data_IF_210569987880
#
_entry.id   IF_210569987880
#
_cell.length_a   1.000
_cell.length_b   1.000
_cell.length_c   1.000
_cell.angle_alpha   90.00
_cell.angle_beta   90.00
_cell.angle_gamma   90.00
#
_symmetry.space_group_name_H-M   'P 1'
#
loop_
_entity.id
_entity.type
_entity.pdbx_description
1 polymer ?
#
# COMPACT_ATOMS: atom_id res chain seq x y z
N UNK A 1 -16.90 46.07 -55.64
CA UNK A 1 -15.99 45.68 -56.38
C UNK A 1 -15.20 44.79 -56.27
N UNK A 2 -15.97 43.48 -56.88
CA UNK A 2 -16.14 42.84 -58.18
C UNK A 2 -14.27 42.67 -57.92
N UNK A 3 -13.82 41.08 -58.11
CA UNK A 3 -14.35 39.68 -58.48
C UNK A 3 -12.50 39.42 -58.81
N UNK A 4 -12.22 38.51 -59.46
CA UNK A 4 -12.95 37.15 -59.52
C UNK A 4 -11.58 35.75 -58.97
N UNK A 5 -12.04 34.67 -59.22
CA UNK A 5 -11.28 33.40 -59.27
C UNK A 5 -11.09 33.01 -61.11
N UNK A 6 -10.36 32.10 -61.36
CA UNK A 6 -10.16 30.83 -61.45
C UNK A 6 -9.09 29.43 -61.21
N UNK A 7 -9.43 28.73 -60.67
CA UNK A 7 -8.68 27.50 -61.25
C UNK A 7 -8.54 26.83 -62.45
N UNK A 8 -8.06 25.82 -62.41
CA UNK A 8 -7.94 24.47 -61.92
C UNK A 8 -6.62 23.93 -61.97
N UNK A 9 -6.30 22.74 -61.77
CA UNK A 9 -5.75 21.40 -61.98
C UNK A 9 -5.11 20.81 -60.97
N UNK A 10 -5.68 19.18 -60.58
CA UNK A 10 -5.01 18.14 -60.03
C UNK A 10 -4.18 17.33 -61.00
N UNK A 11 -3.59 16.21 -60.81
CA UNK A 11 -4.23 15.29 -59.79
C UNK A 11 -3.45 14.46 -58.86
N UNK A 12 -4.23 13.20 -57.91
CA UNK A 12 -4.12 12.19 -57.68
C UNK A 12 -2.85 11.77 -56.99
N UNK A 13 -2.31 11.03 -55.54
CA UNK A 13 -2.96 9.83 -55.17
C UNK A 13 -2.27 9.64 -54.23
N UNK A 14 -2.54 8.79 -53.00
CA UNK A 14 -2.24 7.90 -52.30
C UNK A 14 -1.47 8.38 -51.15
N UNK A 15 -2.42 8.68 -49.89
CA UNK A 15 -2.86 7.16 -49.18
C UNK A 15 -2.09 6.58 -48.25
N UNK A 16 -2.24 6.94 -46.93
CA UNK A 16 -1.27 5.93 -45.95
C UNK A 16 -1.68 6.53 -44.63
N UNK A 17 -2.64 6.02 -43.52
CA UNK A 17 -3.41 5.93 -42.66
C UNK A 17 -2.13 5.96 -41.37
N UNK A 18 -2.12 7.20 -40.95
CA UNK A 18 -1.44 7.08 -39.00
C UNK A 18 -2.83 7.08 -37.91
N UNK A 19 -2.40 5.97 -37.81
CA UNK A 19 -3.10 5.32 -35.93
C UNK A 19 -2.64 6.04 -35.07
N UNK A 20 -3.67 6.12 -34.10
CA UNK A 20 -3.45 7.06 -32.74
C UNK A 20 -2.14 6.35 -31.90
N UNK A 21 -1.82 6.91 -31.02
CA UNK A 21 -0.30 6.61 -30.18
C UNK A 21 -0.55 5.58 -28.83
N UNK A 22 0.39 5.14 -28.99
CA UNK A 22 0.71 3.31 -28.44
C UNK A 22 0.75 3.78 -26.36
N UNK A 23 -0.64 3.01 -26.14
CA UNK A 23 -0.15 2.97 -24.68
C UNK A 23 0.70 2.31 -24.25
N UNK A 24 1.09 2.16 -22.77
CA UNK A 24 2.65 1.86 -22.08
C UNK A 24 2.33 0.51 -22.28
N UNK A 25 3.94 -0.38 -22.07
CA UNK A 25 4.14 -1.68 -22.55
C UNK A 25 3.31 -2.16 -21.06
N UNK A 26 2.53 -3.16 -21.30
CA UNK A 26 1.69 -4.48 -20.33
C UNK A 26 3.05 -5.36 -19.93
N UNK A 27 3.93 -5.37 -19.00
CA UNK A 27 4.71 -6.19 -18.63
C UNK A 27 3.95 -7.38 -17.89
N UNK A 28 4.08 -8.24 -18.41
CA UNK A 28 3.76 -9.89 -18.25
C UNK A 28 4.47 -10.40 -17.53
N UNK A 29 4.28 -10.62 -16.09
CA UNK A 29 4.90 -11.15 -14.74
C UNK A 29 5.03 -12.60 -15.22
N UNK A 30 5.59 -13.26 -15.54
CA UNK A 30 6.17 -14.54 -15.62
C UNK A 30 5.81 -15.37 -13.93
N UNK A 31 4.81 -15.96 -14.47
CA UNK A 31 4.30 -16.91 -13.24
C UNK A 31 5.49 -18.07 -13.02
N UNK A 32 5.90 -17.83 -11.16
CA UNK A 32 6.76 -19.02 -10.81
C UNK A 32 7.04 -18.66 -9.28
N UNK A 33 5.99 -19.47 -8.48
CA UNK A 33 6.45 -19.34 -7.01
C UNK A 33 5.57 -20.23 -6.51
N UNK A 34 5.89 -21.73 -6.14
CA UNK A 34 5.23 -22.38 -5.21
C UNK A 34 5.11 -21.96 -3.68
N UNK A 35 3.64 -22.60 -3.62
CA UNK A 35 3.36 -22.52 -2.19
C UNK A 35 4.18 -22.53 -0.60
N UNK A 36 4.40 -21.97 0.13
CA UNK A 36 5.15 -22.02 1.31
C UNK A 36 3.86 -20.83 2.28
N UNK A 37 3.30 -22.37 3.00
CA UNK A 37 2.42 -21.45 3.87
C UNK A 37 3.14 -20.80 5.04
N UNK A 38 2.89 -19.24 5.38
CA UNK A 38 3.94 -19.08 6.80
C UNK A 38 2.67 -19.64 8.02
N UNK A 39 3.22 -19.86 9.01
CA UNK A 39 3.26 -20.27 10.37
C UNK A 39 2.28 -18.88 10.94
N UNK A 40 0.65 -18.92 11.99
CA UNK A 40 0.11 -17.91 12.24
C UNK A 40 0.89 -17.78 13.50
N UNK A 41 1.25 -16.83 14.14
CA UNK A 41 1.80 -16.52 15.41
C UNK A 41 0.68 -15.33 15.90
N UNK A 42 -0.48 -16.19 16.79
CA UNK A 42 -1.43 -15.10 18.13
C UNK A 42 -0.46 -13.83 18.38
N UNK A 43 -0.56 -12.58 18.56
CA UNK A 43 -0.36 -11.74 19.62
C UNK A 43 -1.76 -11.01 19.84
N UNK A 44 -2.14 -11.09 21.07
CA UNK A 44 -2.86 -10.47 21.85
C UNK A 44 -1.87 -9.11 21.91
N UNK A 45 -2.71 -8.29 22.30
CA UNK A 45 -2.02 -6.67 22.70
C UNK A 45 -2.91 -4.97 22.55
N UNK A 46 -3.86 -5.05 23.21
CA UNK A 46 -4.30 -3.54 23.63
C UNK A 46 -4.75 -2.76 22.88
N UNK A 47 -5.74 -2.62 22.58
CA UNK A 47 -6.48 -1.27 21.82
C UNK A 47 -6.80 -0.26 23.02
N UNK A 48 -6.50 0.62 21.92
CA UNK A 48 -6.35 2.24 22.74
C UNK A 48 -7.63 3.10 22.75
N UNK A 49 -8.57 4.06 23.19
CA UNK A 49 -9.52 3.81 23.40
C UNK A 49 -9.97 5.50 22.87
N UNK A 50 -10.98 5.62 22.01
CA UNK A 50 -11.49 6.65 22.14
C UNK A 50 -11.54 7.69 20.77
N UNK A 51 -12.00 8.74 20.18
CA UNK A 51 -12.50 9.69 21.41
C UNK A 51 -14.62 9.60 20.70
N UNK A 52 -15.31 10.00 21.63
CA UNK A 52 -16.51 9.81 21.53
C UNK A 52 -17.16 11.08 21.22
N UNK A 53 -18.66 11.12 20.81
CA UNK A 53 -19.66 12.83 20.68
C UNK A 53 -21.04 11.85 21.20
N UNK A 54 -21.51 12.97 21.84
CA UNK A 54 -22.89 12.51 22.37
C UNK A 54 -24.33 12.50 21.97
N UNK A 55 -25.28 11.81 22.34
CA UNK A 55 -26.65 11.49 21.73
C UNK A 55 -27.24 10.83 22.82
N UNK A 56 -28.28 11.54 23.99
CA UNK A 56 -29.13 10.80 24.07
C UNK A 56 -30.47 10.25 23.63
N UNK A 57 -31.39 9.18 24.15
CA UNK A 57 -32.07 10.35 24.50
C UNK A 57 -33.17 9.18 25.28
N UNK A 58 -33.77 9.46 26.64
CA UNK A 58 -35.16 9.47 27.53
C UNK A 58 -34.96 7.69 27.39
N UNK A 59 -35.75 7.42 29.23
CA UNK A 59 -36.61 8.64 30.14
C UNK A 59 -38.17 7.53 30.72
N UNK A 60 -37.72 6.84 31.21
CA UNK A 60 -39.45 7.00 32.17
C UNK A 60 -38.59 5.93 33.26
N UNK A 61 -39.24 5.41 33.99
CA UNK A 61 -40.07 5.46 34.91
C UNK A 61 -40.68 4.41 35.73
N UNK A 62 -40.24 4.04 36.55
CA UNK A 62 -40.91 3.68 38.00
C UNK A 62 -41.34 2.38 38.74
N UNK A 63 -41.09 2.10 39.80
CA UNK A 63 -40.65 0.75 40.62
C UNK A 63 -41.67 -0.36 41.16
N UNK A 64 -41.47 -1.64 41.19
CA UNK A 64 -42.24 -2.72 42.03
C UNK A 64 -41.58 -3.73 42.34
N UNK A 65 -41.70 -4.24 43.57
CA UNK A 65 -40.74 -5.41 44.73
C UNK A 65 -40.85 -6.43 43.99
N UNK A 66 -40.72 -7.53 45.14
CA UNK A 66 -39.80 -8.78 44.96
C UNK A 66 -40.68 -9.83 44.98
N UNK A 67 -40.09 -10.33 44.45
CA UNK A 67 -39.83 -12.43 44.30
C UNK A 67 -40.91 -13.09 43.78
N UNK A 68 -39.89 -14.22 42.92
CA UNK A 68 -40.42 -14.89 42.02
C UNK A 68 -39.37 -16.14 42.17
N UNK A 69 -38.55 -17.16 42.57
CA UNK A 69 -38.03 -18.48 42.09
C UNK A 69 -38.10 -19.11 40.81
N UNK A 70 -37.64 -19.68 40.06
CA UNK A 70 -37.55 -20.74 39.26
C UNK A 70 -38.14 -20.25 37.62
N UNK A 71 -36.87 -19.97 37.04
CA UNK A 71 -37.07 -20.33 35.57
C UNK A 71 -35.63 -20.74 35.32
N UNK A 72 -34.71 -21.16 34.98
CA UNK A 72 -33.66 -21.52 34.38
C UNK A 72 -33.98 -21.98 33.44
N UNK A 73 -34.41 -20.92 32.18
CA UNK A 73 -34.87 -20.73 30.85
C UNK A 73 -33.02 -20.81 30.15
N UNK A 74 -32.41 -22.32 29.79
CA UNK A 74 -31.55 -22.43 28.77
C UNK A 74 -30.80 -21.24 28.18
N UNK A 75 -29.65 -20.60 29.19
CA UNK A 75 -29.04 -19.61 27.95
C UNK A 75 -29.11 -20.18 26.60
N UNK A 76 -29.64 -19.79 25.56
CA UNK A 76 -29.74 -19.40 24.33
C UNK A 76 -27.78 -19.62 23.93
N UNK A 77 -27.56 -20.27 23.85
CA UNK A 77 -26.24 -20.04 22.98
C UNK A 77 -25.87 -18.84 22.90
N UNK A 78 -25.68 -17.91 22.84
CA UNK A 78 -25.58 -16.81 22.05
C UNK A 78 -25.28 -16.85 20.46
N UNK A 79 -26.22 -16.16 19.65
CA UNK A 79 -25.46 -16.41 18.21
C UNK A 79 -24.05 -16.37 18.12
N UNK A 80 -23.10 -16.38 17.68
CA UNK A 80 -21.99 -15.62 17.86
C UNK A 80 -22.10 -14.39 16.73
N UNK A 81 -21.41 -13.46 17.63
CA UNK A 81 -21.57 -12.14 17.51
C UNK A 81 -21.36 -12.36 15.74
N UNK A 82 -22.21 -11.01 14.90
CA UNK A 82 -22.37 -11.32 13.73
C UNK A 82 -20.48 -10.99 12.85
N UNK A 83 -20.27 -11.63 12.24
CA UNK A 83 -18.85 -11.35 11.79
C UNK A 83 -18.92 -10.80 10.72
N UNK A 84 -17.64 -10.22 10.80
CA UNK A 84 -17.71 -8.89 9.99
C UNK A 84 -17.91 -9.33 8.13
N UNK A 85 -18.33 -8.71 7.62
CA UNK A 85 -18.53 -8.67 6.19
C UNK A 85 -18.11 -7.96 5.03
N UNK A 86 -16.86 -8.45 4.49
CA UNK A 86 -16.18 -7.83 3.41
C UNK A 86 -16.77 -7.84 2.34
N UNK A 87 -16.82 -6.75 1.58
CA UNK A 87 -17.68 -6.41 0.04
C UNK A 87 -16.49 -5.87 -0.80
N UNK A 88 -15.93 -6.26 -1.75
CA UNK A 88 -15.29 -5.73 -2.99
C UNK A 88 -16.35 -4.65 -3.91
N UNK A 89 -16.08 -3.38 -4.05
CA UNK A 89 -16.18 -2.34 -5.08
C UNK A 89 -15.64 -1.86 -6.24
N UNK A 90 -16.18 -2.00 -7.09
CA UNK A 90 -15.78 -0.55 -8.51
C UNK A 90 -15.75 0.82 -7.69
N UNK A 91 -14.47 1.33 -7.47
CA UNK A 91 -14.24 2.89 -7.40
C UNK A 91 -14.56 3.86 -7.90
N UNK A 92 -13.49 3.94 -9.28
CA UNK A 92 -13.91 4.18 -10.62
C UNK A 92 -15.17 3.88 -11.53
N UNK A 93 -15.01 4.59 -12.10
CA UNK A 93 -15.79 4.71 -13.44
C UNK A 93 -15.06 3.65 -14.47
N UNK A 94 -13.93 3.82 -14.37
CA UNK A 94 -12.98 3.31 -15.77
C UNK A 94 -12.98 1.29 -15.21
N UNK A 95 -13.15 1.43 -13.88
CA UNK A 95 -12.99 0.49 -12.87
C UNK A 95 -14.11 -0.33 -13.04
N UNK A 96 -15.39 0.34 -13.10
CA UNK A 96 -16.69 -0.47 -13.36
C UNK A 96 -16.83 -0.93 -14.52
N UNK A 97 -16.41 -0.42 -15.76
CA UNK A 97 -16.48 -0.31 -17.11
C UNK A 97 -16.07 -1.00 -17.35
N UNK A 98 -14.59 -1.90 -16.95
CA UNK A 98 -13.58 -3.15 -17.21
C UNK A 98 -14.41 -4.17 -16.44
N UNK A 99 -14.90 -4.08 -15.47
CA UNK A 99 -15.78 -5.36 -14.47
C UNK A 99 -16.92 -5.27 -14.67
N UNK A 100 -17.93 -4.62 -15.75
CA UNK A 100 -18.95 -4.75 -16.52
C UNK A 100 -19.14 -5.50 -17.62
N UNK A 101 -17.42 -5.57 -18.16
CA UNK A 101 -17.24 -6.54 -19.62
C UNK A 101 -17.58 -8.35 -18.85
N UNK A 102 -17.87 -8.52 -17.71
CA UNK A 102 -18.04 -9.99 -17.42
C UNK A 102 -19.29 -9.81 -16.51
N UNK A 103 -20.59 -8.89 -16.70
CA UNK A 103 -21.59 -8.80 -16.52
C UNK A 103 -21.79 -8.67 -15.22
N UNK A 104 -20.71 -8.15 -14.54
CA UNK A 104 -20.87 -8.13 -12.60
C UNK A 104 -21.70 -7.29 -12.21
N UNK A 105 -22.85 -6.63 -13.01
CA UNK A 105 -23.64 -5.22 -12.52
C UNK A 105 -24.87 -5.43 -13.51
N UNK A 106 -25.36 -6.40 -13.99
CA UNK A 106 -26.68 -6.56 -14.47
C UNK A 106 -26.81 -5.62 -15.12
N UNK A 107 -26.17 -4.36 -16.13
CA UNK A 107 -26.52 -3.56 -16.90
C UNK A 107 -26.45 -2.28 -16.63
N UNK A 108 -26.77 -2.26 -14.67
CA UNK A 108 -26.51 -0.76 -14.44
C UNK A 108 -25.59 0.30 -14.72
N UNK A 109 -25.79 1.63 -14.70
CA UNK A 109 -25.13 2.61 -14.76
C UNK A 109 -24.34 2.66 -13.65
N UNK A 110 -23.02 3.16 -13.60
CA UNK A 110 -22.12 3.46 -12.34
C UNK A 110 -23.12 4.17 -11.11
N UNK A 111 -23.41 5.55 -11.52
CA UNK A 111 -24.18 5.86 -10.54
C UNK A 111 -24.91 5.34 -10.16
N UNK A 112 -25.95 4.34 -10.71
CA UNK A 112 -26.93 3.55 -10.12
C UNK A 112 -26.45 2.23 -9.62
N UNK A 113 -25.06 1.86 -9.77
CA UNK A 113 -24.61 0.89 -9.27
C UNK A 113 -24.42 1.14 -7.73
N UNK A 114 -23.50 2.45 -7.41
CA UNK A 114 -22.89 3.04 -6.37
C UNK A 114 -24.13 3.46 -5.50
N UNK A 115 -25.41 3.88 -5.61
CA UNK A 115 -26.99 4.42 -4.78
C UNK A 115 -27.48 3.05 -4.49
N UNK A 116 -27.44 2.00 -5.55
CA UNK A 116 -28.04 0.33 -4.65
C UNK A 116 -27.19 -0.18 -3.87
N UNK A 117 -25.50 -0.18 -4.24
CA UNK A 117 -24.36 -0.72 -3.16
C UNK A 117 -24.67 0.21 -1.88
N UNK A 118 -24.83 1.57 -1.83
CA UNK A 118 -25.11 2.50 -0.62
C UNK A 118 -26.07 1.81 0.35
N UNK A 119 -27.20 1.40 -0.20
CA UNK A 119 -28.62 1.44 0.26
C UNK A 119 -28.18 -0.22 0.71
N UNK A 120 -27.70 -1.14 0.71
CA UNK A 120 -27.41 -2.50 0.59
C UNK A 120 -26.32 -2.26 2.13
N UNK A 121 -25.16 -1.48 1.91
CA UNK A 121 -24.17 -1.26 2.72
C UNK A 121 -24.81 -0.37 4.07
N UNK A 122 -25.79 0.55 3.99
CA UNK A 122 -26.51 0.99 4.87
C UNK A 122 -27.84 0.37 5.64
N UNK A 123 -28.29 -0.74 4.57
CA UNK A 123 -29.04 -1.71 5.34
C UNK A 123 -28.35 -3.02 6.45
N UNK A 124 -27.27 -3.39 6.10
CA UNK A 124 -26.24 -4.29 6.94
C UNK A 124 -26.06 -3.49 8.39
N UNK A 125 -24.82 -2.23 8.15
CA UNK A 125 -24.62 -1.56 9.24
C UNK A 125 -25.87 -1.68 10.31
N UNK A 126 -27.21 -0.85 9.64
CA UNK A 126 -28.42 -0.83 10.14
C UNK A 126 -29.14 -1.85 10.98
N UNK A 127 -27.99 -3.10 10.84
CA UNK A 127 -28.33 -4.92 11.42
C UNK A 127 -27.45 -5.07 12.37
N UNK A 128 -26.29 -3.66 12.63
CA UNK A 128 -25.51 -4.21 13.57
C UNK A 128 -24.00 -5.11 12.84
N UNK A 129 -24.11 -5.17 11.78
CA UNK A 129 -23.06 -6.09 10.80
C UNK A 129 -21.82 -5.03 10.40
N UNK A 130 -20.33 -5.43 10.58
CA UNK A 130 -19.18 -4.30 10.44
C UNK A 130 -19.30 -4.85 8.98
N UNK A 131 -18.87 -4.12 7.90
CA UNK A 131 -18.86 -4.05 7.06
C UNK A 131 -17.29 -3.40 6.71
N UNK A 132 -16.37 -4.17 5.68
CA UNK A 132 -15.06 -4.11 5.38
C UNK A 132 -15.14 -3.93 3.97
N UNK A 133 -14.88 -2.66 3.54
CA UNK A 133 -14.65 -2.48 2.49
C UNK A 133 -13.54 -2.47 1.18
N UNK A 134 -13.43 -2.96 0.48
CA UNK A 134 -12.44 -3.10 -0.23
C UNK A 134 -12.53 -2.56 -1.82
N UNK A 135 -11.58 -1.81 -2.60
CA UNK A 135 -11.19 -2.08 -3.82
C UNK A 135 -11.54 -3.31 -4.86
N UNK A 136 -12.56 -3.86 -5.51
CA UNK A 136 -12.32 -4.42 -6.55
C UNK A 136 -11.62 -3.47 -7.99
N UNK A 137 -10.43 -4.42 -8.20
CA UNK A 137 -9.27 -3.61 -9.24
C UNK A 137 -9.50 -4.55 -10.22
N UNK A 138 -9.78 -4.41 -11.19
CA UNK A 138 -10.21 -5.06 -12.85
C UNK A 138 -8.94 -6.10 -13.16
N UNK A 139 -7.77 -5.43 -12.99
CA UNK A 139 -6.73 -6.35 -13.01
C UNK A 139 -6.43 -7.30 -12.27
N UNK A 140 -6.14 -7.11 -11.15
CA UNK A 140 -6.01 -8.10 -9.63
C UNK A 140 -7.25 -8.95 -9.52
N UNK A 141 -8.45 -9.06 -9.86
CA UNK A 141 -9.61 -9.31 -9.81
C UNK A 141 -9.63 -10.28 -11.30
N UNK A 142 -8.81 -10.21 -12.19
CA UNK A 142 -8.57 -11.33 -13.51
C UNK A 142 -7.83 -12.36 -13.33
N UNK A 143 -6.67 -11.95 -12.51
CA UNK A 143 -5.57 -12.65 -12.02
C UNK A 143 -5.94 -13.56 -10.87
N UNK A 144 -6.75 -13.27 -10.27
CA UNK A 144 -7.20 -13.59 -9.06
C UNK A 144 -8.31 -15.15 -9.82
N UNK A 145 -9.47 -14.74 -10.31
CA UNK A 145 -9.86 -15.21 -11.17
C UNK A 145 -9.39 -16.57 -11.91
N UNK A 146 -8.56 -16.26 -12.65
CA UNK A 146 -7.72 -16.99 -13.89
C UNK A 146 -6.37 -18.14 -12.81
N UNK A 147 -5.99 -17.71 -11.01
CA UNK A 147 -4.82 -18.27 -10.65
C UNK A 147 -5.88 -19.47 -9.92
N UNK A 148 -6.99 -18.90 -9.67
CA UNK A 148 -8.30 -20.27 -8.92
C UNK A 148 -9.15 -20.70 -9.77
N UNK A 149 -9.29 -20.51 -10.94
CA UNK A 149 -9.93 -21.27 -12.30
C UNK A 149 -11.27 -20.69 -11.64
N UNK A 150 -11.82 -19.62 -11.53
CA UNK A 150 -13.00 -19.10 -10.92
C UNK A 150 -13.63 -18.46 -12.39
N UNK A 151 -14.86 -18.29 -12.47
CA UNK A 151 -15.36 -18.08 -14.24
C UNK A 151 -15.41 -16.28 -13.01
N UNK A 152 -14.71 -15.21 -14.09
CA UNK A 152 -15.16 -13.83 -13.72
C UNK A 152 -16.80 -13.34 -13.63
N UNK A 153 -17.60 -13.80 -14.13
CA UNK A 153 -18.95 -13.45 -14.34
C UNK A 153 -19.39 -14.15 -12.97
N UNK A 154 -18.98 -15.10 -12.33
CA UNK A 154 -19.69 -16.10 -11.44
C UNK A 154 -20.15 -15.05 -10.39
N UNK A 155 -21.07 -15.46 -9.36
CA UNK A 155 -21.02 -14.60 -8.09
C UNK A 155 -20.25 -15.36 -6.63
N UNK A 156 -19.82 -16.60 -6.99
CA UNK A 156 -18.75 -16.94 -6.44
C UNK A 156 -17.77 -16.56 -6.30
N UNK A 157 -17.26 -16.00 -7.05
CA UNK A 157 -15.97 -15.59 -7.68
C UNK A 157 -15.55 -14.27 -6.64
N UNK A 158 -16.83 -13.21 -6.91
CA UNK A 158 -16.56 -12.14 -6.56
C UNK A 158 -16.59 -12.10 -4.58
N UNK A 159 -17.48 -12.79 -4.47
CA UNK A 159 -17.31 -13.57 -3.03
C UNK A 159 -16.24 -14.11 -2.20
N UNK A 160 -15.74 -14.63 -2.87
CA UNK A 160 -14.24 -15.27 -2.98
C UNK A 160 -13.02 -14.12 -2.89
N UNK A 161 -12.99 -13.21 -4.11
CA UNK A 161 -12.70 -12.26 -4.13
C UNK A 161 -12.32 -11.54 -2.94
N UNK A 162 -13.57 -10.75 -2.11
CA UNK A 162 -14.06 -10.59 -1.43
C UNK A 162 -13.70 -11.07 0.09
N UNK A 163 -13.13 -12.10 -0.17
CA UNK A 163 -13.41 -12.36 1.23
C UNK A 163 -11.95 -13.37 1.86
N UNK A 164 -10.74 -12.84 0.66
CA UNK A 164 -9.62 -13.53 0.17
C UNK A 164 -8.93 -12.82 1.50
N UNK A 165 -8.19 -13.90 2.12
CA UNK A 165 -7.09 -13.62 3.20
C UNK A 165 -5.90 -12.47 3.26
N UNK A 166 -5.72 -13.17 1.56
CA UNK A 166 -4.44 -12.55 0.98
C UNK A 166 -4.59 -11.32 0.79
N UNK A 167 -5.29 -11.06 0.71
CA UNK A 167 -6.20 -9.55 0.00
C UNK A 167 -6.31 -8.79 1.44
N UNK A 168 -6.48 -9.74 2.28
CA UNK A 168 -7.43 -8.94 3.93
C UNK A 168 -6.00 -8.22 4.89
N UNK A 169 -5.93 -6.90 4.84
CA UNK A 169 -5.19 -6.31 5.53
C UNK A 169 -5.89 -5.63 6.64
N UNK A 170 -5.42 -4.83 7.69
CA UNK A 170 -6.10 -3.63 8.36
C UNK A 170 -7.55 -3.67 7.82
N UNK A 171 -8.90 -3.60 8.36
CA UNK A 171 -10.19 -3.30 7.77
C UNK A 171 -10.31 -1.82 7.28
N UNK A 172 -10.75 -1.08 5.62
CA UNK A 172 -11.20 -0.16 5.49
C UNK A 172 -12.88 -0.52 6.19
N UNK A 173 -13.30 -0.06 7.43
CA UNK A 173 -14.55 0.02 8.07
C UNK A 173 -15.58 0.84 7.67
N UNK A 174 -16.26 0.26 6.88
CA UNK A 174 -18.03 1.15 6.51
C UNK A 174 -18.74 1.63 7.51
N UNK A 175 -18.72 2.89 8.04
CA UNK A 175 -19.16 3.60 9.47
C UNK A 175 -20.74 4.54 8.92
N UNK A 176 -21.30 3.98 7.39
CA UNK A 176 -22.87 4.87 7.51
C UNK A 176 -22.87 6.31 6.75
N UNK A 177 -21.33 6.82 6.10
CA UNK A 177 -20.72 7.86 5.36
C UNK A 177 -21.71 7.23 4.19
N UNK A 178 -21.72 8.49 2.93
CA UNK A 178 -22.04 8.27 1.45
C UNK A 178 -20.94 7.77 1.21
N UNK A 179 -21.47 6.97 0.04
CA UNK A 179 -20.47 5.62 -0.35
C UNK A 179 -19.88 6.86 -1.49
N UNK A 180 -20.52 7.75 -2.30
CA UNK A 180 -19.70 8.56 -3.02
C UNK A 180 -18.58 9.58 -2.25
N UNK A 181 -18.68 9.98 -1.39
CA UNK A 181 -17.56 10.79 0.07
C UNK A 181 -16.56 9.89 -0.11
N UNK A 182 -16.71 8.61 0.08
CA UNK A 182 -15.96 7.56 0.24
C UNK A 182 -15.18 7.01 -0.78
N UNK A 183 -15.10 7.11 -1.67
CA UNK A 183 -14.69 6.17 -2.65
C UNK A 183 -13.10 6.82 -2.91
N UNK A 184 -13.20 8.34 -2.97
CA UNK A 184 -11.68 8.91 -2.92
C UNK A 184 -10.72 8.08 -1.56
N UNK A 185 -10.52 8.49 -0.85
CA UNK A 185 -10.05 7.49 0.54
C UNK A 185 -10.26 6.23 0.34
N UNK A 186 -11.30 5.15 0.17
CA UNK A 186 -10.92 3.74 -0.33
C UNK A 186 -9.91 3.40 -1.65
N UNK A 187 -10.05 4.43 -2.46
CA UNK A 187 -9.06 4.33 -3.90
C UNK A 187 -7.70 4.73 -3.35
N UNK A 188 -7.41 5.91 -1.99
CA UNK A 188 -6.08 5.66 -1.43
C UNK A 188 -5.64 4.62 -0.91
N UNK A 189 -6.65 4.35 0.19
CA UNK A 189 -6.42 3.16 0.97
C UNK A 189 -5.82 1.95 0.06
N UNK A 190 -6.08 1.74 -0.61
CA UNK A 190 -5.81 0.71 -2.13
C UNK A 190 -4.44 1.01 -2.51
N UNK A 191 -4.31 2.39 -3.45
CA UNK A 191 -3.00 2.18 -3.83
C UNK A 191 -2.37 1.94 -2.65
N UNK A 192 -2.36 2.62 -1.26
CA UNK A 192 -1.20 2.76 -0.31
C UNK A 192 -0.63 1.02 0.25
N UNK A 193 -2.33 0.35 -0.04
CA UNK A 193 -1.86 -1.48 0.39
C UNK A 193 -1.21 -2.22 -0.97
N UNK A 194 -0.90 -1.51 -2.05
CA UNK A 194 -0.83 -2.17 -3.32
C UNK A 194 1.25 -1.48 -3.13
N UNK A 195 1.09 -0.40 -2.95
CA UNK A 195 2.73 0.13 -2.55
C UNK A 195 3.01 -0.70 -1.56
N UNK A 196 2.81 -0.71 -0.66
CA UNK A 196 3.09 -1.79 0.71
C UNK A 196 3.05 -2.91 0.06
N UNK A 197 2.64 -3.86 -0.69
CA UNK A 197 2.98 -5.01 -0.86
C UNK A 197 3.68 -5.21 -1.80
N UNK A 198 4.18 -4.36 -2.73
CA UNK A 198 5.30 -4.14 -3.32
C UNK A 198 6.48 -3.77 -2.59
N UNK A 199 6.16 -3.09 -1.71
CA UNK A 199 7.67 -2.74 -1.00
C UNK A 199 7.87 -3.82 -0.20
N UNK A 200 7.10 -4.66 0.47
CA UNK A 200 7.42 -5.55 0.94
C UNK A 200 7.99 -6.88 0.49
N UNK A 201 7.85 -7.06 -0.66
CA UNK A 201 8.28 -7.99 -1.59
C UNK A 201 9.60 -7.64 -1.84
N UNK A 202 9.72 -6.22 -2.45
CA UNK A 202 11.59 -5.76 -2.05
C UNK A 202 11.93 -5.79 -1.07
N UNK A 203 11.54 -5.79 0.07
CA UNK A 203 12.26 -5.29 1.56
C UNK A 203 12.76 -7.27 1.64
N UNK A 204 12.11 -8.19 1.69
CA UNK A 204 11.75 -9.49 1.56
C UNK A 204 13.08 -9.96 0.57
N UNK A 205 13.15 -9.72 -0.59
CA UNK A 205 14.02 -10.06 -1.18
C UNK A 205 15.22 -9.14 -0.89
N UNK A 206 15.41 -8.24 -1.03
CA UNK A 206 17.11 -7.62 0.15
C UNK A 206 17.21 -7.85 1.22
N UNK A 207 16.37 -8.46 2.50
CA UNK A 207 16.90 -9.21 3.63
C UNK A 207 17.25 -10.81 3.22
N UNK A 208 16.99 -10.97 2.23
CA UNK A 208 17.66 -12.38 1.60
C UNK A 208 16.52 -13.67 2.55
N UNK A 209 17.37 -14.97 2.01
CA UNK A 209 15.97 -16.13 2.77
C UNK A 209 17.15 -16.40 4.46
N UNK A 210 16.47 -17.14 5.41
CA UNK A 210 17.23 -17.69 6.15
C UNK A 210 17.28 -17.05 7.55
N UNK A 211 17.47 -17.89 8.53
CA UNK A 211 17.31 -17.46 9.85
C UNK A 211 17.89 -16.09 10.33
N UNK A 212 18.47 -15.35 9.61
CA UNK A 212 18.75 -13.91 9.80
C UNK A 212 17.97 -12.80 9.48
N UNK A 213 16.80 -13.67 8.79
CA UNK A 213 16.25 -12.44 7.90
C UNK A 213 15.26 -11.75 9.00
N UNK A 214 14.67 -12.34 10.08
CA UNK A 214 13.56 -12.19 10.73
C UNK A 214 13.99 -10.88 12.10
N UNK A 215 15.63 -11.19 12.35
CA UNK A 215 16.61 -10.46 13.17
C UNK A 215 16.45 -8.94 12.69
N UNK A 216 16.58 -8.82 11.20
CA UNK A 216 17.06 -7.78 10.18
C UNK A 216 16.16 -7.36 9.80
N UNK A 217 15.03 -7.67 9.43
CA UNK A 217 13.35 -7.16 9.10
C UNK A 217 13.25 -6.07 10.24
N UNK A 218 13.07 -6.91 12.25
CA UNK A 218 13.25 -6.23 12.86
C UNK A 218 14.00 -4.82 12.99
N UNK A 219 15.34 -5.46 12.91
CA UNK A 219 16.24 -3.81 12.90
C UNK A 219 16.35 -2.81 12.19
N UNK A 220 15.72 -2.97 11.20
CA UNK A 220 15.81 -1.99 9.63
C UNK A 220 14.52 -1.10 9.71
N UNK A 221 13.47 -1.85 10.02
CA UNK A 221 12.03 -1.40 10.74
C UNK A 221 11.89 -0.63 11.76
N UNK A 222 13.07 -0.73 12.70
CA UNK A 222 13.20 0.01 13.98
C UNK A 222 13.84 1.03 13.89
N UNK A 223 14.81 1.18 12.78
CA UNK A 223 15.50 1.92 12.31
C UNK A 223 14.71 3.25 11.70
N UNK A 224 14.16 2.48 10.95
CA UNK A 224 13.00 3.36 9.51
C UNK A 224 12.16 4.41 10.46
N UNK A 225 11.52 3.61 11.56
CA UNK A 225 10.43 4.24 12.53
C UNK A 225 11.37 5.10 13.13
N UNK A 226 12.81 5.15 13.48
CA UNK A 226 13.55 6.21 14.41
C UNK A 226 13.84 7.41 13.55
N UNK A 227 14.37 6.89 11.90
CA UNK A 227 14.20 8.27 10.64
C UNK A 227 13.32 8.69 10.89
N UNK A 228 12.07 8.17 11.08
CA UNK A 228 10.81 8.63 10.47
C UNK A 228 10.08 9.89 11.64
N UNK A 229 10.33 9.38 12.72
CA UNK A 229 10.25 10.22 13.91
C UNK A 229 11.38 11.46 14.44
N UNK A 230 12.47 10.82 14.29
CA UNK A 230 13.40 12.14 13.78
C UNK A 230 13.29 13.59 12.81
N UNK A 231 12.42 12.95 11.44
CA UNK A 231 12.22 13.98 10.28
C UNK A 231 11.08 14.49 10.99
N UNK A 232 9.91 13.79 11.42
CA UNK A 232 8.65 14.77 11.92
C UNK A 232 9.14 15.37 13.14
N UNK A 233 9.79 15.39 13.87
CA UNK A 233 10.18 16.15 14.94
C UNK A 233 11.13 17.51 14.28
N UNK A 234 11.58 17.09 13.88
CA UNK A 234 12.55 18.26 12.89
C UNK A 234 11.73 19.32 11.78
N UNK A 235 10.57 18.63 11.45
CA UNK A 235 9.41 19.27 10.38
C UNK A 235 8.65 20.35 11.24
N UNK A 236 8.79 20.23 12.69
CA UNK A 236 7.87 21.32 13.80
C UNK A 236 6.56 20.90 13.19
N UNK A 237 5.44 21.94 13.93
CA UNK A 237 4.55 22.17 14.25
C UNK A 237 3.79 22.43 12.67
N UNK A 238 2.68 21.52 12.18
CA UNK A 238 1.77 22.35 10.97
C UNK A 238 1.68 20.69 10.29
N UNK A 239 1.31 20.87 9.02
CA UNK A 239 0.79 19.63 8.04
C UNK A 239 2.23 19.61 6.43
N UNK A 240 2.93 18.69 6.93
CA UNK A 240 4.05 18.13 5.76
C UNK A 240 3.65 17.81 5.06
N UNK A 241 4.15 16.99 4.02
CA UNK A 241 4.40 16.01 2.94
C UNK A 241 5.79 15.77 2.98
N UNK A 242 6.01 14.13 2.92
CA UNK A 242 6.88 13.42 2.86
C UNK A 242 6.99 12.35 1.27
N UNK A 243 8.00 12.64 0.67
CA UNK A 243 8.41 12.28 -0.13
C UNK A 243 9.53 11.22 -0.59
N UNK A 244 9.53 10.22 -0.78
CA UNK A 244 10.97 9.37 -0.90
C UNK A 244 10.60 8.19 -2.36
N UNK A 245 11.71 8.33 -2.93
CA UNK A 245 12.06 7.30 -3.87
C UNK A 245 13.38 6.93 -3.79
N UNK A 246 13.35 5.45 -4.14
CA UNK A 246 14.91 4.73 -3.68
C UNK A 246 14.61 3.41 -4.79
N UNK A 247 16.00 3.12 -5.60
CA UNK A 247 16.14 2.08 -6.14
C UNK A 247 15.53 0.42 -5.36
N UNK A 248 14.84 -0.47 -5.71
CA UNK A 248 14.59 -2.08 -5.93
C UNK A 248 15.77 -2.80 -5.77
N UNK A 249 15.20 -3.67 -5.03
CA UNK A 249 16.41 -4.84 -5.45
C UNK A 249 16.64 -5.24 -7.22
N UNK A 250 15.68 -5.45 -7.65
CA UNK A 250 16.36 -5.71 -8.84
C UNK A 250 16.36 -4.38 -9.98
N UNK A 251 17.45 -4.85 -10.46
CA UNK A 251 18.11 -3.85 -11.59
C UNK A 251 17.15 -2.82 -12.64
N UNK A 252 17.22 -1.38 -11.96
CA UNK A 252 16.16 -0.32 -12.70
C UNK A 252 14.67 -0.38 -12.15
N UNK A 253 14.37 -0.90 -10.46
CA UNK A 253 13.22 -1.09 -9.91
C UNK A 253 13.32 0.23 -9.28
N UNK A 254 12.52 1.10 -9.60
CA UNK A 254 12.62 2.43 -8.66
C UNK A 254 10.87 2.38 -7.69
N UNK A 255 11.14 2.31 -6.82
CA UNK A 255 9.93 2.10 -5.61
C UNK A 255 10.05 4.08 -5.21
N UNK A 256 8.07 3.66 -4.85
CA UNK A 256 8.07 5.64 -4.97
C UNK A 256 7.14 5.35 -3.62
N UNK A 257 7.16 6.79 -2.77
CA UNK A 257 6.08 6.79 -1.62
C UNK A 257 5.67 8.27 -1.45
N UNK A 258 4.69 8.17 -0.49
CA UNK A 258 4.68 9.68 -0.53
C UNK A 258 3.57 9.79 0.67
N UNK A 259 4.32 10.88 1.74
CA UNK A 259 2.79 10.88 2.81
C UNK A 259 2.32 12.18 3.67
N UNK A 260 1.54 12.60 3.95
CA UNK A 260 1.14 13.35 5.05
C UNK A 260 1.83 13.37 6.50
N UNK A 261 2.40 14.47 6.84
CA UNK A 261 2.73 14.40 8.08
C UNK A 261 2.22 15.54 8.96
N UNK A 262 1.48 14.96 9.83
CA UNK A 262 0.86 16.41 10.62
C UNK A 262 1.52 16.46 12.40
N UNK A 263 2.30 17.55 12.16
CA UNK A 263 2.76 17.82 14.03
C UNK A 263 1.64 18.68 14.54
N UNK A 264 1.10 18.57 15.84
CA UNK A 264 0.34 19.32 16.64
C UNK A 264 0.59 19.16 18.49
N UNK A 265 1.28 20.02 18.82
CA UNK A 265 1.66 20.10 20.50
C UNK A 265 3.04 19.63 20.57
N UNK A 266 3.87 19.19 19.42
CA UNK A 266 4.64 17.86 19.36
C UNK A 266 4.50 16.64 19.40
N UNK A 267 3.60 16.38 19.01
CA UNK A 267 2.83 14.87 18.76
C UNK A 267 2.34 15.07 17.43
N UNK A 268 2.81 13.48 16.54
CA UNK A 268 1.95 12.93 15.19
C UNK A 268 1.02 12.60 15.50
N UNK A 269 0.16 13.19 14.68
CA UNK A 269 -1.56 13.10 14.47
C UNK A 269 -1.38 12.06 12.79
N UNK A 270 -2.71 11.77 12.67
CA UNK A 270 -3.09 10.89 11.92
C UNK A 270 -2.18 10.14 10.98
N UNK A 271 -1.07 9.25 11.58
CA UNK A 271 -0.67 7.71 10.92
C UNK A 271 -1.17 7.26 9.90
N UNK A 272 -1.30 7.46 8.70
CA UNK A 272 -2.38 6.54 7.82
C UNK A 272 -1.47 5.67 7.05
N UNK A 273 -1.96 4.86 6.19
CA UNK A 273 -1.85 3.87 5.38
C UNK A 273 -0.64 4.16 4.58
N UNK A 274 -0.29 5.56 3.79
CA UNK A 274 0.57 5.88 3.32
C UNK A 274 1.93 6.25 4.04
N UNK A 275 2.02 6.43 5.56
CA UNK A 275 2.90 6.85 6.32
C UNK A 275 3.41 5.05 6.59
N UNK A 276 2.49 4.22 6.38
CA UNK A 276 2.95 2.85 6.46
C UNK A 276 3.96 2.29 4.61
N UNK A 277 3.32 2.78 4.33
CA UNK A 277 3.93 2.53 2.87
C UNK A 277 5.13 3.11 2.26
N UNK A 278 5.27 4.18 2.85
CA UNK A 278 6.85 5.04 3.19
C UNK A 278 7.52 4.44 3.83
N UNK A 279 7.11 3.93 5.42
CA UNK A 279 8.41 3.20 6.26
C UNK A 279 8.53 2.09 5.20
N UNK A 280 7.98 1.30 4.84
CA UNK A 280 8.12 -0.04 4.26
C UNK A 280 9.12 0.33 3.22
N UNK A 281 8.75 1.24 2.20
CA UNK A 281 9.44 1.79 0.87
C UNK A 281 10.83 2.10 1.38
N UNK A 282 10.94 2.96 2.32
CA UNK A 282 11.98 3.31 2.79
C UNK A 282 13.01 2.12 3.18
N UNK A 283 12.35 1.37 4.28
CA UNK A 283 12.45 -0.45 4.48
C UNK A 283 13.63 -0.94 3.61
N UNK A 284 12.80 -1.40 2.27
CA UNK A 284 13.40 -1.92 1.39
C UNK A 284 14.33 -1.03 0.64
N UNK A 285 14.70 -0.07 0.37
CA UNK A 285 15.89 0.85 0.10
C UNK A 285 16.85 0.57 1.23
N UNK A 286 16.70 0.81 2.17
CA UNK A 286 17.48 0.90 2.93
C UNK A 286 18.52 -0.51 3.53
N UNK A 287 17.83 -1.55 3.35
CA UNK A 287 17.96 -3.11 3.13
C UNK A 287 18.62 -3.36 1.76
N UNK A 288 18.39 -2.81 0.81
CA UNK A 288 18.71 -2.95 -0.12
C UNK A 288 20.18 -2.44 -1.03
N UNK A 289 20.55 -1.31 0.06
CA UNK A 289 21.76 0.03 -0.45
C UNK A 289 21.67 0.77 -1.20
N UNK A 290 20.74 0.74 -1.93
CA UNK A 290 20.75 1.46 -3.38
C UNK A 290 20.63 3.03 -2.99
N UNK A 291 20.46 3.34 -4.26
CA UNK A 291 20.16 5.10 -4.18
C UNK A 291 18.69 5.43 -3.80
N UNK A 292 18.86 6.83 -3.54
CA UNK A 292 17.26 7.23 -3.36
C UNK A 292 16.88 8.86 -2.46
N UNK A 293 16.25 9.32 -2.39
CA UNK A 293 16.06 10.35 -2.18
C UNK A 293 14.93 10.57 -1.04
N UNK A 294 15.02 10.90 0.12
CA UNK A 294 13.51 11.57 1.30
C UNK A 294 13.66 12.63 1.09
N UNK A 295 12.33 13.35 0.82
CA UNK A 295 12.19 15.14 0.66
C UNK A 295 11.08 15.54 1.75
N UNK A 296 11.53 16.25 2.86
CA UNK A 296 10.40 16.57 3.83
C UNK A 296 9.69 18.26 3.14
N UNK A 297 8.68 18.30 2.69
CA UNK A 297 8.17 19.24 1.88
C UNK A 297 7.34 19.90 3.03
N UNK A 298 7.79 21.27 3.77
CA UNK A 298 7.28 22.37 4.47
C UNK A 298 5.91 22.25 4.81
N UNK A 299 4.89 23.13 5.67
CA UNK A 299 3.40 23.53 5.52
C UNK A 299 3.78 24.65 4.49
N UNK A 300 2.96 24.34 3.57
CA UNK A 300 2.66 25.44 2.05
C UNK A 300 2.20 26.64 2.91
N UNK A 301 1.36 26.40 4.49
CA UNK A 301 0.65 27.80 4.48
C UNK A 301 1.60 28.38 5.72
N UNK A 302 3.08 27.95 5.96
CA UNK A 302 3.57 28.59 6.77
C UNK A 302 4.35 30.03 6.27
N UNK A 303 4.82 31.29 6.74
CA UNK A 303 5.33 32.17 6.64
C UNK A 303 6.48 32.43 5.86
N UNK A 304 6.79 33.03 4.69
CA UNK A 304 8.10 32.64 4.56
C UNK A 304 7.84 32.29 3.14
N UNK A 305 7.07 31.27 2.86
CA UNK A 305 7.04 30.60 1.68
C UNK A 305 7.26 28.97 2.10
N UNK A 306 6.90 27.80 1.41
CA UNK A 306 7.89 26.48 1.44
C UNK A 306 8.91 25.91 1.41
N UNK A 307 9.08 25.60 2.37
CA UNK A 307 10.91 25.26 2.81
C UNK A 307 10.78 23.92 2.37
N UNK A 308 12.02 23.06 1.78
CA UNK A 308 11.41 21.47 1.42
C UNK A 308 13.08 21.03 1.76
N UNK A 309 13.27 19.99 2.49
CA UNK A 309 14.51 19.97 3.12
C UNK A 309 14.50 18.05 2.58
N UNK A 310 16.02 17.91 2.16
CA UNK A 310 16.36 16.94 1.42
C UNK A 310 17.59 15.84 2.14
N UNK A 311 17.12 14.26 2.20
CA UNK A 311 18.28 13.53 2.52
C UNK A 311 18.33 12.81 1.16
N UNK A 312 20.20 11.87 1.13
CA UNK A 312 20.01 11.27 -0.07
C UNK A 312 20.39 9.64 1.12
N UNK A 313 19.49 8.63 0.21
CA UNK A 313 20.05 7.51 0.68
C UNK A 313 21.03 7.12 -0.62
N UNK A 314 22.14 6.41 0.04
CA UNK A 314 23.35 5.90 -0.36
C UNK A 314 23.93 4.53 0.76
N UNK A 315 24.18 3.64 0.40
CA UNK A 315 24.36 2.18 1.24
C UNK A 315 23.94 2.01 2.32
N UNK A 316 22.70 2.47 2.29
CA UNK A 316 22.00 2.38 4.12
C UNK A 316 21.81 3.03 4.47
N UNK A 317 22.22 4.47 4.35
CA UNK A 317 22.47 5.51 4.73
C UNK A 317 21.85 7.11 4.22
N UNK A 318 21.34 7.35 5.26
CA UNK A 318 20.40 8.72 5.17
C UNK A 318 21.37 10.22 5.41
N UNK A 319 21.84 10.74 4.27
CA UNK A 319 23.03 11.84 4.10
C UNK A 319 22.25 12.95 3.92
N UNK A 320 22.32 14.22 4.99
CA UNK A 320 21.78 15.33 4.56
C UNK A 320 22.27 16.03 2.68
N UNK A 321 21.24 16.42 1.93
CA UNK A 321 21.68 16.71 0.78
C UNK A 321 22.56 18.32 0.78
N UNK A 322 23.07 19.08 0.43
CA UNK A 322 23.05 20.24 0.05
C UNK A 322 21.53 20.53 -1.04
N UNK A 323 21.38 22.08 -1.12
CA UNK A 323 20.36 23.10 -1.70
C UNK A 323 20.38 22.53 -2.74
N UNK A 324 21.54 22.44 -3.58
CA UNK A 324 21.58 21.83 -5.23
C UNK A 324 20.97 20.42 -5.21
N UNK A 325 21.27 19.74 -4.29
CA UNK A 325 21.04 18.17 -4.60
C UNK A 325 19.50 18.06 -3.88
N UNK A 326 18.70 18.70 -3.42
CA UNK A 326 17.27 18.85 -3.27
C UNK A 326 16.60 19.54 -4.16
N UNK A 327 17.49 20.65 -5.32
CA UNK A 327 16.78 21.27 -6.03
C UNK A 327 16.64 20.16 -7.37
N UNK A 328 17.50 19.46 -7.47
CA UNK A 328 17.85 18.44 -8.91
C UNK A 328 16.26 17.56 -8.28
N UNK A 329 16.82 16.86 -7.27
CA UNK A 329 15.81 16.13 -6.47
C UNK A 329 14.23 16.36 -6.78
N UNK A 330 14.00 17.71 -6.85
CA UNK A 330 12.61 18.07 -6.92
C UNK A 330 12.13 18.06 -8.17
N UNK A 331 13.50 18.56 -8.99
CA UNK A 331 13.13 18.04 -11.00
C UNK A 331 12.68 17.02 -11.21
N UNK A 332 13.78 16.08 -10.65
CA UNK A 332 13.42 14.93 -11.05
C UNK A 332 11.89 13.95 -10.61
N UNK A 333 11.59 14.66 -9.31
CA UNK A 333 10.36 14.21 -8.63
C UNK A 333 8.92 14.42 -9.64
N UNK A 334 9.17 15.39 -10.34
CA UNK A 334 8.39 15.69 -11.75
C UNK A 334 7.94 14.71 -12.74
N UNK A 335 9.23 13.85 -12.87
CA UNK A 335 9.00 12.97 -13.68
C UNK A 335 8.61 11.65 -12.74
N UNK A 336 8.56 10.77 -11.99
CA UNK A 336 7.95 9.85 -11.33
C UNK A 336 6.81 10.50 -10.57
N UNK A 337 6.09 11.13 -10.94
CA UNK A 337 4.62 11.89 -10.43
C UNK A 337 4.42 12.62 -9.37
N UNK A 338 6.11 12.89 -8.71
CA UNK A 338 6.23 12.83 -6.73
C UNK A 338 5.62 14.54 -7.24
N UNK A 339 4.78 15.43 -6.29
CA UNK A 339 4.71 16.59 -6.44
C UNK A 339 5.89 17.38 -6.19
N UNK A 340 5.59 18.70 -7.18
CA UNK A 340 6.60 19.95 -7.10
C UNK A 340 5.75 20.73 -6.75
N UNK A 341 6.32 21.43 -5.47
CA UNK A 341 6.00 23.01 -4.74
C UNK A 341 6.69 24.11 -6.22
N UNK A 342 5.72 24.79 -6.24
CA UNK A 342 6.42 26.15 -7.04
C UNK A 342 6.54 27.02 -6.51
N UNK A 343 8.40 27.46 -6.67
CA UNK A 343 8.03 28.62 -5.78
C UNK A 343 9.61 28.13 -4.50
N UNK A 344 9.42 26.75 -3.82
CA UNK A 344 9.72 26.36 -2.26
C UNK A 344 11.29 26.78 -2.17
N UNK A 345 11.49 26.72 -1.29
CA UNK A 345 12.92 27.21 -0.71
C UNK A 345 13.86 25.78 -0.40
N UNK A 346 14.73 25.62 -1.48
CA UNK A 346 15.13 24.21 -0.84
C UNK A 346 16.77 24.31 -0.03
N UNK A 347 16.67 23.16 1.23
CA UNK A 347 17.34 23.71 2.34
C UNK A 347 17.95 22.20 2.56
N UNK A 348 19.53 22.50 2.76
CA UNK A 348 19.82 20.94 3.63
C UNK A 348 19.02 20.30 4.86
N UNK A 349 18.79 18.78 4.35
CA UNK A 349 18.30 17.64 5.58
C UNK A 349 18.78 18.38 7.11
N UNK A 350 18.41 18.06 8.36
CA UNK A 350 19.19 17.86 9.50
C UNK A 350 19.15 16.80 9.70
N UNK A 351 20.57 16.22 10.70
CA UNK A 351 20.93 15.42 11.73
C UNK A 351 19.98 14.27 11.47
N UNK A 352 19.86 12.99 10.99
CA UNK A 352 19.28 12.24 11.20
C UNK A 352 20.05 10.58 12.18
N UNK A 353 19.17 9.98 12.57
CA UNK A 353 19.96 8.46 13.39
C UNK A 353 21.25 7.87 12.41
N UNK A 354 21.99 7.64 13.05
CA UNK A 354 23.30 7.21 12.91
C UNK A 354 23.16 5.67 11.79
N UNK A 355 23.49 5.48 10.87
CA UNK A 355 23.20 4.45 10.05
C UNK A 355 22.68 3.11 10.20
N UNK A 356 21.77 2.75 9.47
CA UNK A 356 21.47 1.33 9.99
C UNK A 356 22.29 0.32 9.75
N UNK A 357 22.71 -0.67 10.50
CA UNK A 357 23.79 -1.34 10.77
C UNK A 357 22.95 -3.02 10.89
N UNK A 358 23.03 -3.84 10.27
CA UNK A 358 22.79 -4.97 10.43
C UNK A 358 23.70 -6.32 11.28
N UNK A 359 22.57 -6.22 12.59
CA UNK A 359 23.16 -7.05 13.67
C UNK A 359 24.36 -8.24 12.81
N UNK A 360 25.49 -8.06 13.89
CA UNK A 360 26.44 -9.63 13.25
C UNK A 360 25.81 -10.56 12.73
N UNK A 361 25.81 -11.30 12.06
CA UNK A 361 25.30 -12.70 11.74
C UNK A 361 25.95 -13.85 12.27
N UNK A 362 25.12 -14.56 12.96
CA UNK A 362 25.69 -15.61 13.96
C UNK A 362 26.84 -16.63 12.79
N UNK A 363 28.08 -16.75 13.53
CA UNK A 363 28.80 -17.44 12.97
C UNK A 363 27.82 -18.84 12.70
N UNK A 364 27.92 -19.22 11.24
CA UNK A 364 27.29 -20.28 10.85
C UNK A 364 26.18 -20.29 9.81
N UNK A 365 26.14 -19.34 9.06
CA UNK A 365 25.31 -18.77 7.84
C UNK A 365 25.83 -18.22 6.73
N UNK A 366 27.45 -19.15 6.90
CA UNK A 366 27.64 -19.02 5.12
C UNK A 366 27.39 -19.70 4.37
N UNK A 367 27.33 -19.71 3.09
CA UNK A 367 26.58 -21.00 2.11
C UNK A 367 27.86 -22.43 2.39
N UNK A 368 27.17 -23.13 2.84
CA UNK A 368 27.74 -24.62 3.09
C UNK A 368 29.07 -24.80 1.52
N UNK A 369 29.95 -24.63 2.21
CA UNK A 369 31.09 -25.48 1.09
C UNK A 369 30.39 -26.81 0.69
N UNK A 370 30.23 -26.82 -0.56
CA UNK A 370 30.18 -28.39 -1.24
C UNK A 370 30.95 -29.21 -1.03
N UNK A 371 30.72 -30.06 -0.11
CA UNK A 371 31.12 -31.24 -0.20
C UNK A 371 31.23 -31.84 -1.22
N UNK A 372 32.51 -31.61 -2.09
CA UNK A 372 32.64 -32.50 -3.12
C UNK A 372 32.66 -34.12 -2.98
N UNK A 373 31.88 -34.42 -4.30
CA UNK A 373 31.80 -35.97 -4.16
C UNK A 373 33.10 -36.59 -3.74
N UNK A 374 33.20 -37.56 -2.70
CA UNK A 374 34.16 -38.04 -2.20
C UNK A 374 34.58 -38.98 -3.22
N UNK A 375 36.29 -39.38 -3.55
CA UNK A 375 37.08 -40.24 -4.80
C UNK A 375 37.20 -41.36 -3.91
N UNK A 376 36.41 -42.62 -4.27
CA UNK A 376 37.14 -43.60 -3.83
C UNK A 376 37.91 -43.48 -4.04
N UNK A 377 39.23 -44.00 -3.06
CA UNK A 377 40.18 -44.42 -3.19
C UNK A 377 40.42 -46.16 -3.81
N UNK A 378 40.61 -46.37 -5.05
CA UNK A 378 41.02 -47.87 -5.16
C UNK A 378 42.67 -47.58 -4.65
N UNK A 379 42.30 -48.46 -3.38
CA UNK A 379 43.76 -48.89 -2.81
C UNK A 379 44.29 -50.23 -4.11
N UNK A 380 45.24 -49.66 -4.67
CA UNK A 380 46.12 -51.12 -5.89
C UNK A 380 47.03 -51.39 -5.22
N UNK A 381 47.09 -52.67 -4.78
CA UNK A 381 47.70 -53.59 -4.09
C UNK A 381 49.16 -53.73 -4.57
N UNK A 382 50.21 -53.51 -4.39
CA UNK A 382 51.60 -53.47 -4.61
C UNK A 382 51.93 -55.42 -4.36
N UNK A 383 52.88 -55.38 -5.44
CA UNK A 383 53.30 -56.71 -5.51
C UNK A 383 54.63 -57.23 -4.83
N UNK A 384 54.68 -58.11 -4.77
CA UNK A 384 55.98 -58.84 -4.10
C UNK A 384 57.47 -58.88 -2.70
N UNK A 385 57.21 -60.24 -2.89
CA UNK A 385 57.91 -60.48 -0.62
C UNK A 385 57.86 -61.53 -0.95
#
# INVERSE_FOLDING_TARGET
MSGRRPGPGGPAGGGRTGGPPGGPPSGGRAAGRGGARPPGGGARGAGGAGPGGPGGPCGTGGPGGPGGRAGQRGRSRGAPPPLPVAVALAVRQADFAGLARHGLFGGLAFREYLRRTESQLRALCGQGVEVHLRVLDPADYEDYCEALGFDPGGAAARVAYAADPELAGEPFVYAGERLAGLLPALADDHRARVRITIACTALLDALGEGPAGQPRMVAVMTYVTSVYLAVAEGAGEGRHLLTLWCHGPEDGEELTAAADVRVRDGRLLDAGRDTEALCVTLAAGVAAGGAGALLLHGDPAAPGGQEVRGWALEGGRMRPMSAQEVFDSLADDVGRGLPFPPGAVPLPGFALPGPWRPGPVPPGAGPGDGAGPGGVREDGGEPLG
#
